data_IF_325141973458
#
_entry.id   IF_325141973458
#
_cell.length_a   1.000
_cell.length_b   1.000
_cell.length_c   1.000
_cell.angle_alpha   90.00
_cell.angle_beta   90.00
_cell.angle_gamma   90.00
#
_symmetry.space_group_name_H-M   'P 1'
#
loop_
_entity.id
_entity.type
_entity.pdbx_description
1 polymer ?
#
# COMPACT_ATOMS: atom_id res chain seq x y z
N UNK A 1 -11.73 -28.64 28.20
CA UNK A 1 -10.69 -28.38 27.20
C UNK A 1 -11.20 -27.35 26.12
N UNK A 2 -9.70 -26.38 26.68
CA UNK A 2 -9.88 -25.24 26.11
C UNK A 2 -8.08 -24.77 25.26
N UNK A 3 -8.19 -26.22 24.47
CA UNK A 3 -6.85 -25.91 23.15
C UNK A 3 -7.01 -25.67 21.65
N UNK A 4 -8.34 -26.44 21.64
CA UNK A 4 -9.04 -26.62 19.94
C UNK A 4 -9.25 -25.11 19.51
N UNK A 5 -9.39 -24.06 19.83
CA UNK A 5 -10.40 -23.03 19.25
C UNK A 5 -9.63 -22.34 18.90
N UNK A 6 -8.34 -22.18 18.94
CA UNK A 6 -7.03 -21.03 18.62
C UNK A 6 -6.16 -21.12 17.20
N UNK A 7 -6.46 -22.23 16.54
CA UNK A 7 -5.46 -22.58 15.39
C UNK A 7 -6.34 -22.84 13.87
N UNK A 8 -7.27 -23.67 14.45
CA UNK A 8 -7.92 -24.01 13.13
C UNK A 8 -9.06 -23.43 12.72
N UNK A 9 -9.78 -22.77 13.58
CA UNK A 9 -11.37 -21.99 13.31
C UNK A 9 -10.66 -20.99 12.74
N UNK A 10 -9.90 -20.24 12.86
CA UNK A 10 -9.39 -18.77 11.70
C UNK A 10 -8.81 -19.27 10.54
N UNK A 11 -8.28 -20.57 9.84
CA UNK A 11 -8.25 -20.61 9.05
C UNK A 11 -9.24 -21.54 8.44
N UNK A 12 -10.51 -22.22 8.67
CA UNK A 12 -11.62 -22.43 8.16
C UNK A 12 -12.95 -21.75 8.38
N UNK A 13 -12.15 -20.54 8.69
CA UNK A 13 -14.22 -19.63 7.98
C UNK A 13 -14.11 -19.12 6.85
N UNK A 14 -14.09 -20.09 6.10
CA UNK A 14 -14.03 -19.88 4.66
C UNK A 14 -13.16 -19.54 3.63
N UNK A 15 -12.46 -19.92 3.58
CA UNK A 15 -11.10 -20.34 2.17
C UNK A 15 -12.21 -19.92 0.86
N UNK A 16 -13.83 -20.23 1.12
CA UNK A 16 -14.05 -20.37 -0.19
C UNK A 16 -14.92 -18.49 -0.18
N UNK A 17 -15.33 -18.01 0.94
CA UNK A 17 -16.02 -16.60 1.26
C UNK A 17 -14.93 -15.61 0.90
N UNK A 18 -13.41 -16.08 1.88
CA UNK A 18 -12.36 -14.69 1.22
C UNK A 18 -12.57 -14.87 -0.44
N UNK A 19 -12.52 -15.91 -0.92
CA UNK A 19 -12.01 -16.08 -2.80
C UNK A 19 -13.26 -15.53 -3.35
N UNK A 20 -14.65 -15.38 -2.80
CA UNK A 20 -15.70 -14.88 -2.85
C UNK A 20 -15.67 -13.15 -3.14
N UNK A 21 -15.26 -13.22 -1.74
CA UNK A 21 -15.03 -11.62 -1.45
C UNK A 21 -13.98 -10.69 -2.57
N UNK A 22 -13.23 -11.83 -2.63
CA UNK A 22 -11.49 -11.06 -3.35
C UNK A 22 -12.17 -11.00 -5.09
N UNK A 23 -13.34 -12.50 -5.41
CA UNK A 23 -13.91 -11.88 -6.72
C UNK A 23 -15.15 -10.37 -7.00
N UNK A 24 -15.51 -10.71 -5.86
CA UNK A 24 -16.76 -9.59 -5.53
C UNK A 24 -15.52 -7.63 -5.69
N UNK A 25 -14.40 -7.81 -5.05
CA UNK A 25 -13.80 -6.41 -4.71
C UNK A 25 -12.93 -6.02 -6.20
N UNK A 26 -12.32 -7.86 -7.43
CA UNK A 26 -11.64 -7.91 -8.38
C UNK A 26 -12.31 -6.46 -9.05
N UNK A 27 -13.29 -6.25 -9.67
CA UNK A 27 -13.69 -4.98 -10.55
C UNK A 27 -13.37 -3.69 -9.84
N UNK A 28 -13.66 -3.51 -8.86
CA UNK A 28 -13.15 -2.27 -7.89
C UNK A 28 -11.48 -1.85 -8.44
N UNK A 29 -10.94 -2.98 -7.74
CA UNK A 29 -9.32 -3.45 -7.95
C UNK A 29 -8.91 -2.77 -9.32
N UNK A 30 -9.39 -3.43 -10.34
CA UNK A 30 -9.26 -3.29 -11.74
C UNK A 30 -9.54 -1.97 -12.32
N UNK A 31 -11.14 -1.31 -11.60
CA UNK A 31 -10.93 0.10 -12.24
C UNK A 31 -10.19 0.98 -11.38
N UNK A 32 -9.49 0.93 -10.18
CA UNK A 32 -8.87 1.52 -9.28
C UNK A 32 -7.70 1.45 -10.22
N UNK A 33 -7.15 0.99 -10.57
CA UNK A 33 -5.81 0.53 -11.18
C UNK A 33 -5.91 1.76 -12.35
N UNK A 34 -6.81 1.11 -13.10
CA UNK A 34 -7.19 2.04 -14.50
C UNK A 34 -6.95 3.10 -14.67
N UNK A 35 -8.07 3.86 -13.08
CA UNK A 35 -7.70 5.54 -12.49
C UNK A 35 -6.48 5.47 -12.79
N UNK A 36 -5.52 5.15 -11.49
CA UNK A 36 -4.03 5.57 -11.56
C UNK A 36 -3.10 5.43 -12.82
N UNK A 37 -3.86 4.55 -13.65
CA UNK A 37 -2.52 4.51 -14.16
C UNK A 37 -2.66 5.39 -15.83
N UNK A 38 -4.23 5.52 -16.03
CA UNK A 38 -4.35 5.80 -17.45
C UNK A 38 -5.09 7.43 -16.68
N UNK A 39 -5.22 8.10 -15.94
CA UNK A 39 -5.81 9.64 -15.25
C UNK A 39 -4.87 9.96 -15.04
N UNK A 40 -3.86 9.70 -13.98
CA UNK A 40 -2.75 9.69 -12.98
C UNK A 40 -1.61 9.28 -13.48
N UNK A 41 -1.35 8.83 -14.39
CA UNK A 41 -0.05 8.72 -15.28
C UNK A 41 0.46 8.05 -14.47
N UNK A 42 0.27 6.93 -13.53
CA UNK A 42 1.08 6.24 -12.41
C UNK A 42 1.76 5.18 -13.05
N UNK A 43 3.12 5.33 -12.25
CA UNK A 43 4.15 4.43 -12.38
C UNK A 43 4.28 3.08 -11.31
N UNK A 44 4.13 1.55 -12.09
CA UNK A 44 4.27 0.48 -11.22
C UNK A 44 5.34 0.06 -11.12
N UNK A 45 5.91 -0.23 -9.48
CA UNK A 45 7.48 -1.06 -9.67
C UNK A 45 7.36 -2.07 -8.44
N UNK A 46 7.71 -3.34 -9.15
CA UNK A 46 7.67 -4.30 -7.88
C UNK A 46 8.96 -4.32 -7.14
N UNK A 47 9.13 -3.84 -5.63
CA UNK A 47 10.17 -3.49 -5.46
C UNK A 47 10.05 -6.16 -4.04
N UNK A 48 11.98 -5.64 -3.57
CA UNK A 48 11.79 -6.99 -3.23
C UNK A 48 12.68 -6.41 -1.63
N UNK A 49 11.74 -6.79 -0.56
CA UNK A 49 12.09 -6.55 0.50
C UNK A 49 13.17 -7.35 0.87
N UNK A 50 14.06 -7.06 2.33
CA UNK A 50 15.59 -8.10 2.74
C UNK A 50 15.17 -9.52 2.68
N UNK A 51 14.19 -9.59 3.41
CA UNK A 51 13.28 -11.27 3.38
C UNK A 51 13.06 -12.21 2.20
N UNK A 52 12.75 -10.74 0.80
CA UNK A 52 12.50 -12.01 -0.36
C UNK A 52 11.05 -11.35 -0.75
N UNK A 53 10.17 -11.17 0.08
CA UNK A 53 9.03 -10.50 -0.32
C UNK A 53 9.06 -9.31 -0.93
N UNK A 54 8.02 -9.81 -2.06
CA UNK A 54 7.52 -8.93 -3.23
C UNK A 54 6.57 -7.59 -3.00
N UNK A 55 6.91 -6.26 -2.58
CA UNK A 55 5.83 -5.46 -2.87
C UNK A 55 5.52 -4.62 -4.10
N UNK A 56 4.58 -4.54 -4.23
CA UNK A 56 3.78 -3.87 -5.09
C UNK A 56 3.48 -2.78 -4.77
N UNK A 57 4.04 -1.74 -6.24
CA UNK A 57 3.44 -0.19 -5.78
C UNK A 57 3.25 0.37 -6.50
N UNK A 58 2.78 1.39 -6.35
CA UNK A 58 2.28 2.49 -7.48
C UNK A 58 2.80 4.04 -7.26
N UNK A 59 3.72 4.37 -7.77
CA UNK A 59 3.98 5.77 -7.79
C UNK A 59 3.31 6.85 -8.76
N UNK A 60 2.55 7.99 -8.19
CA UNK A 60 2.18 9.11 -8.98
C UNK A 60 2.74 10.75 -8.68
N UNK A 61 3.65 11.05 -9.55
CA UNK A 61 4.35 12.03 -9.57
C UNK A 61 4.09 13.31 -10.18
N UNK A 62 3.62 14.24 -9.04
CA UNK A 62 3.01 15.65 -9.48
C UNK A 62 4.11 16.96 -9.31
N UNK A 63 5.36 16.32 -9.24
CA UNK A 63 6.68 17.65 -9.27
C UNK A 63 6.37 18.53 -10.82
N UNK A 64 5.51 17.92 -11.53
CA UNK A 64 5.52 18.58 -13.00
C UNK A 64 4.37 19.46 -12.78
N UNK A 65 3.39 19.58 -12.03
CA UNK A 65 2.29 20.27 -11.56
C UNK A 65 2.38 21.88 -11.48
N UNK A 66 3.88 22.22 -11.00
CA UNK A 66 4.39 23.48 -10.56
C UNK A 66 3.51 23.82 -9.15
N UNK A 67 3.34 22.50 -8.19
CA UNK A 67 2.73 22.97 -7.03
C UNK A 67 3.62 22.56 -5.86
N UNK A 68 3.89 23.47 -4.49
CA UNK A 68 4.48 23.15 -4.08
C UNK A 68 4.18 21.57 -2.59
N UNK A 69 2.91 21.31 -3.06
CA UNK A 69 2.26 20.07 -2.29
C UNK A 69 3.14 18.69 -3.80
N UNK A 70 3.34 18.72 -4.88
CA UNK A 70 3.68 17.74 -5.55
C UNK A 70 5.10 17.77 -5.36
N UNK A 71 6.27 18.72 -4.87
CA UNK A 71 7.13 18.42 -4.11
C UNK A 71 7.52 17.49 -2.92
N UNK A 72 6.50 17.50 -2.37
CA UNK A 72 5.95 16.60 -1.42
C UNK A 72 5.51 14.66 -1.51
N UNK A 73 6.04 13.74 -1.07
CA UNK A 73 5.72 12.53 -1.40
C UNK A 73 4.77 11.83 0.08
N UNK A 74 3.33 11.83 -0.30
CA UNK A 74 2.54 11.40 0.39
C UNK A 74 2.81 9.54 0.12
N UNK A 75 3.34 8.96 1.53
CA UNK A 75 3.27 7.31 1.72
C UNK A 75 2.01 6.64 1.66
N UNK A 76 1.56 5.92 1.27
CA UNK A 76 -0.20 5.61 1.72
C UNK A 76 -0.16 4.13 2.38
N UNK A 77 -0.19 3.95 3.72
CA UNK A 77 0.15 2.51 4.22
C UNK A 77 -1.54 1.95 4.67
N UNK A 78 -1.99 1.12 3.48
CA UNK A 78 -3.31 0.68 3.39
C UNK A 78 -3.51 0.01 4.98
N UNK A 79 -4.60 -0.88 5.73
CA UNK A 79 -4.85 -1.50 7.15
C UNK A 79 -4.19 -3.07 5.59
N UNK A 80 -4.35 -3.95 7.23
CA UNK A 80 -3.72 -5.52 6.52
C UNK A 80 -4.95 -6.03 5.29
N UNK A 81 -6.33 -5.49 5.18
CA UNK A 81 -7.17 -5.69 4.27
C UNK A 81 -7.59 -4.70 2.96
N UNK A 82 -6.72 -4.04 3.11
CA UNK A 82 -7.04 -2.36 2.26
C UNK A 82 -6.05 -3.19 1.10
N UNK A 83 -6.02 -2.04 -0.20
CA UNK A 83 -5.45 -1.73 -1.25
C UNK A 83 -5.66 -0.32 -1.95
N UNK A 84 -4.16 -0.17 -2.04
CA UNK A 84 -3.65 0.64 -2.46
C UNK A 84 -5.18 1.64 -3.79
N UNK A 85 -5.11 0.67 -4.41
CA UNK A 85 -5.88 0.89 -5.70
C UNK A 85 -7.29 1.50 -5.31
N UNK A 86 -8.11 1.22 -3.86
CA UNK A 86 -9.14 1.96 -3.95
C UNK A 86 -9.27 2.34 -2.15
N UNK A 87 -8.08 2.77 -1.89
CA UNK A 87 -7.83 3.01 -0.33
C UNK A 87 -7.84 4.87 -0.27
N UNK A 88 -6.55 4.95 0.80
CA UNK A 88 -5.73 6.07 1.09
C UNK A 88 -5.35 6.98 -0.07
N UNK A 89 -4.80 6.46 -0.92
CA UNK A 89 -4.38 7.38 -2.07
C UNK A 89 -4.95 7.90 -2.54
N UNK A 90 -6.39 8.08 -3.14
CA UNK A 90 -7.23 9.15 -3.46
C UNK A 90 -6.89 10.15 -2.87
N UNK A 91 -7.04 10.53 -1.43
CA UNK A 91 -7.11 11.85 -0.83
C UNK A 91 -5.79 12.72 -1.21
N UNK A 92 -4.47 12.24 -0.95
CA UNK A 92 -3.31 13.42 -1.27
C UNK A 92 -3.32 13.11 -2.69
N UNK A 93 -3.76 12.12 -3.48
CA UNK A 93 -3.93 12.82 -5.15
C UNK A 93 -4.55 13.37 -5.52
N UNK A 94 -5.98 14.10 -4.73
CA UNK A 94 -7.05 14.86 -4.85
C UNK A 94 -6.39 16.06 -4.57
N UNK A 95 -5.69 16.42 -3.50
CA UNK A 95 -4.77 17.30 -2.43
C UNK A 95 -3.71 17.99 -3.40
N UNK A 96 -3.65 17.19 -4.48
CA UNK A 96 -1.84 17.96 -5.03
C UNK A 96 -0.77 17.42 -4.92
N UNK A 97 -0.64 16.10 -3.92
CA UNK A 97 0.76 15.43 -3.66
C UNK A 97 1.28 14.64 -4.75
N UNK A 98 2.63 14.21 -4.85
CA UNK A 98 2.88 13.00 -5.37
C UNK A 98 2.42 12.05 -4.47
N UNK A 99 2.14 10.78 -4.84
CA UNK A 99 2.12 9.84 -4.36
C UNK A 99 2.07 8.32 -4.26
N UNK A 100 3.20 7.74 -3.39
CA UNK A 100 3.49 6.22 -3.43
C UNK A 100 2.75 4.96 -2.44
N UNK A 101 1.80 4.30 -2.75
CA UNK A 101 0.66 3.51 -2.72
C UNK A 101 1.51 2.31 -2.85
N UNK A 102 1.20 1.42 -1.87
CA UNK A 102 1.98 0.04 -1.60
C UNK A 102 1.12 -1.10 -0.99
N UNK A 103 0.91 -2.30 -1.65
CA UNK A 103 0.34 -3.65 -1.27
C UNK A 103 0.76 -4.36 -0.26
N UNK A 104 0.34 -4.75 0.79
CA UNK A 104 1.10 -5.23 1.99
C UNK A 104 1.77 -7.23 1.19
N UNK A 105 2.76 -7.94 1.84
CA UNK A 105 2.69 -8.92 0.86
C UNK A 105 1.92 -9.76 1.56
N UNK A 106 0.85 -10.58 0.75
CA UNK A 106 0.24 -11.60 0.53
C UNK A 106 -1.24 -11.14 1.93
N UNK A 107 -2.09 -11.36 1.37
CA UNK A 107 -3.70 -11.45 2.21
C UNK A 107 -3.39 -12.05 3.01
N UNK A 108 -3.80 -11.10 4.12
CA UNK A 108 -3.40 -12.10 5.68
C UNK A 108 -2.35 -12.64 6.31
N UNK A 109 -1.11 -12.38 5.92
CA UNK A 109 0.49 -12.76 6.37
C UNK A 109 1.19 -11.13 6.99
N UNK A 110 0.51 -10.84 8.14
CA UNK A 110 1.70 -9.53 8.85
C UNK A 110 2.58 -9.84 9.67
N UNK A 111 3.35 -10.55 8.35
CA UNK A 111 4.99 -11.53 9.30
C UNK A 111 6.07 -10.98 9.19
N UNK A 112 5.83 -9.69 8.04
CA UNK A 112 6.55 -8.69 7.96
C UNK A 112 6.29 -7.40 6.99
N UNK A 113 5.82 -6.38 8.06
CA UNK A 113 5.07 -4.96 7.72
C UNK A 113 6.85 -4.14 7.73
N UNK A 114 7.50 -4.03 8.80
CA UNK A 114 8.54 -3.28 8.76
C UNK A 114 9.53 -3.40 7.52
N UNK A 115 10.21 -4.85 7.05
CA UNK A 115 10.56 -5.05 5.78
C UNK A 115 10.27 -4.39 4.71
N UNK A 116 8.94 -4.61 4.73
CA UNK A 116 8.33 -3.58 3.35
C UNK A 116 8.24 -2.50 3.23
N UNK A 117 8.04 -1.77 4.78
CA UNK A 117 7.99 -0.65 4.62
C UNK A 117 9.53 0.37 4.49
N UNK A 118 10.57 -0.48 4.85
CA UNK A 118 11.86 0.21 4.82
C UNK A 118 12.12 -0.12 3.18
N UNK A 119 11.76 -0.92 2.23
CA UNK A 119 12.00 -0.87 1.35
C UNK A 119 11.10 -0.35 0.47
N UNK A 120 9.76 0.52 0.62
CA UNK A 120 9.56 1.34 0.38
C UNK A 120 9.42 2.66 0.28
N UNK A 121 10.65 3.07 1.92
CA UNK A 121 10.99 4.27 2.14
C UNK A 121 12.35 4.01 1.12
N UNK A 122 13.09 3.29 1.07
CA UNK A 122 14.37 3.35 0.79
C UNK A 122 13.97 3.68 -1.03
N UNK A 123 13.06 2.83 -1.47
CA UNK A 123 12.34 3.37 -3.04
C UNK A 123 12.29 4.82 -3.38
N UNK A 124 11.67 5.56 -2.21
CA UNK A 124 11.15 6.92 -2.48
C UNK A 124 12.23 7.65 -2.31
N UNK A 125 13.04 7.74 -1.44
CA UNK A 125 14.67 8.29 -1.25
C UNK A 125 15.60 7.91 -2.73
N UNK A 126 15.84 6.70 -2.69
CA UNK A 126 17.15 6.12 -3.69
C UNK A 126 16.51 6.41 -4.78
N UNK A 127 15.22 5.66 -5.33
CA UNK A 127 14.93 6.05 -7.09
C UNK A 127 14.10 6.87 -7.66
N UNK A 128 12.84 7.35 -6.66
CA UNK A 128 12.27 8.53 -6.44
C UNK A 128 12.75 10.19 -6.13
N UNK A 129 14.10 9.83 -5.65
CA UNK A 129 14.84 11.41 -5.66
C UNK A 129 14.23 12.03 -4.30
N UNK A 130 12.92 11.73 -3.56
CA UNK A 130 12.37 12.72 -2.62
C UNK A 130 13.32 12.91 -1.14
N UNK A 131 13.39 14.08 -0.84
CA UNK A 131 14.47 14.29 0.43
C UNK A 131 13.53 13.34 1.65
N UNK A 132 13.80 13.38 2.87
CA UNK A 132 13.42 12.91 3.65
C UNK A 132 12.63 13.39 4.23
N UNK A 133 12.67 14.98 4.63
CA UNK A 133 11.76 15.85 5.10
C UNK A 133 10.55 16.35 4.20
N UNK A 134 10.52 15.81 3.09
CA UNK A 134 9.67 15.92 2.22
C UNK A 134 8.91 14.75 1.89
N UNK A 135 9.09 13.53 2.75
CA UNK A 135 7.62 12.11 2.63
C UNK A 135 7.05 12.22 4.05
N UNK A 136 6.11 12.60 3.52
CA UNK A 136 4.70 12.26 4.49
C UNK A 136 4.47 11.06 4.85
N UNK A 137 3.89 10.02 6.17
CA UNK A 137 3.54 8.83 5.88
C UNK A 137 2.13 8.74 6.55
N UNK A 138 1.27 8.58 5.51
CA UNK A 138 -0.20 8.62 5.56
C UNK A 138 -0.65 7.26 5.74
N UNK A 139 -1.44 6.70 6.79
CA UNK A 139 -1.50 5.72 6.90
C UNK A 139 -3.47 5.86 7.47
N UNK A 140 -4.13 4.46 7.11
CA UNK A 140 -5.27 3.68 7.13
C UNK A 140 -5.28 3.26 8.28
N UNK A 141 -6.04 3.09 9.57
CA UNK A 141 -6.52 1.81 10.51
C UNK A 141 -5.10 1.81 10.88
N UNK A 142 -5.19 -0.24 10.79
CA UNK A 142 -3.39 -0.36 11.39
C UNK A 142 -2.52 -0.62 10.58
N UNK A 143 -2.79 -0.17 9.41
CA UNK A 143 -1.48 0.49 8.85
C UNK A 143 -0.50 1.92 9.24
N UNK A 144 -1.21 2.42 10.35
CA UNK A 144 -0.75 2.95 10.95
C UNK A 144 0.60 2.23 12.03
N UNK A 145 0.49 1.19 12.33
CA UNK A 145 1.48 0.38 13.37
C UNK A 145 2.74 0.39 12.19
N UNK A 146 2.53 -0.37 10.80
CA UNK A 146 3.31 -0.09 9.95
C UNK A 146 4.18 1.28 9.60
N UNK A 147 3.35 2.74 9.55
CA UNK A 147 4.04 3.69 9.84
C UNK A 147 5.02 4.03 11.14
N UNK A 148 4.78 3.83 12.20
CA UNK A 148 5.15 3.95 13.22
C UNK A 148 6.45 3.08 13.73
N UNK A 149 7.05 2.04 13.08
CA UNK A 149 7.81 0.87 13.74
C UNK A 149 9.56 1.92 13.58
N UNK A 150 9.95 2.26 14.57
CA UNK A 150 11.13 2.80 15.45
C UNK A 150 11.90 1.32 14.65
#
# INVERSE_FOLDING_TARGET
SYLMANSFGRRMLYPGSVSLLQKAIMPMLLQGQARLMEEYQGKRAKLIACDGNQIDTVFVDRRSADSERGAKLVICCEGNAGFYEVGCVSTPLEAGYSVLGWNHPGFAGSTNEANSMDVVVQYAIHQLNFRIEDIIIYAWSIGGFTGYSE
#
